data_IF_846204432234
#
_entry.id   IF_846204432234
#
_cell.length_a   1.000
_cell.length_b   1.000
_cell.length_c   1.000
_cell.angle_alpha   90.00
_cell.angle_beta   90.00
_cell.angle_gamma   90.00
#
_symmetry.space_group_name_H-M   'P 1'
#
loop_
_entity.id
_entity.type
_entity.pdbx_description
1 polymer ?
#
# COMPACT_ATOMS: atom_id res chain seq x y z
N UNK A 1 8.18 8.85 -1.66
CA UNK A 1 9.80 8.00 -1.35
C UNK A 1 10.48 8.55 -2.61
N UNK A 2 9.93 8.39 -4.10
CA UNK A 2 10.96 8.59 -5.43
C UNK A 2 11.32 9.96 -5.05
N UNK A 3 11.29 11.14 -4.35
CA UNK A 3 12.30 11.97 -4.27
C UNK A 3 13.70 12.14 -3.13
N UNK A 4 13.30 10.98 -2.39
CA UNK A 4 14.40 10.41 -1.57
C UNK A 4 14.98 9.36 -2.31
N UNK A 5 14.50 8.83 -2.61
CA UNK A 5 15.39 8.12 -3.80
C UNK A 5 16.67 8.62 -4.74
N UNK A 6 15.77 9.70 -5.51
CA UNK A 6 16.38 10.55 -6.28
C UNK A 6 17.96 11.26 -5.39
N UNK A 7 17.64 11.07 -4.19
CA UNK A 7 18.96 12.12 -3.70
C UNK A 7 20.08 11.93 -3.30
N UNK A 8 20.26 10.17 -3.42
CA UNK A 8 21.48 9.51 -3.42
C UNK A 8 22.41 10.06 -2.27
N UNK A 9 21.94 10.16 -1.37
CA UNK A 9 22.44 10.04 -0.02
C UNK A 9 23.19 8.97 0.35
N UNK A 10 24.55 9.10 1.25
CA UNK A 10 24.54 8.15 1.73
C UNK A 10 24.73 8.30 3.72
N UNK A 11 24.85 7.43 4.20
CA UNK A 11 24.47 7.12 5.89
C UNK A 11 24.35 8.21 6.43
N UNK A 12 25.11 9.08 5.98
CA UNK A 12 25.81 10.35 7.35
C UNK A 12 25.06 11.61 7.56
N UNK A 13 24.32 12.22 6.15
CA UNK A 13 23.95 13.43 6.04
C UNK A 13 22.04 13.22 6.28
N UNK A 14 21.60 12.40 6.73
CA UNK A 14 19.82 12.29 6.87
C UNK A 14 19.36 13.13 7.95
N UNK A 15 19.41 13.26 9.23
CA UNK A 15 19.56 13.22 10.35
C UNK A 15 17.44 13.64 10.25
N UNK A 16 17.59 14.75 9.76
CA UNK A 16 15.59 15.40 9.77
C UNK A 16 15.08 14.95 8.24
N UNK A 17 15.60 14.41 7.41
CA UNK A 17 15.38 14.23 6.20
C UNK A 17 15.05 12.13 6.48
N UNK A 18 15.50 11.62 7.07
CA UNK A 18 15.43 10.55 7.27
C UNK A 18 14.47 10.04 8.86
N UNK A 19 14.37 10.98 9.66
CA UNK A 19 13.21 11.01 10.75
C UNK A 19 11.97 10.96 9.67
N UNK A 20 12.16 12.09 8.51
CA UNK A 20 10.34 12.29 8.37
C UNK A 20 10.14 10.97 6.90
N UNK A 21 11.51 10.32 6.64
CA UNK A 21 10.55 8.72 6.06
C UNK A 21 10.86 7.67 6.73
N UNK A 22 11.20 7.37 7.85
CA UNK A 22 11.00 6.45 9.03
C UNK A 22 9.72 6.91 9.38
N UNK A 23 9.25 7.69 9.84
CA UNK A 23 7.81 7.98 9.96
C UNK A 23 7.12 8.06 8.91
N UNK A 24 7.06 8.23 7.32
CA UNK A 24 6.40 7.82 6.25
C UNK A 24 5.90 6.43 6.26
N UNK A 25 7.44 5.74 6.74
CA UNK A 25 7.38 4.37 5.81
C UNK A 25 6.38 3.56 7.09
N UNK A 26 6.55 3.91 8.38
CA UNK A 26 5.85 3.45 9.59
C UNK A 26 4.51 3.67 9.14
N UNK A 27 3.59 5.09 8.64
CA UNK A 27 2.26 5.40 8.39
C UNK A 27 1.98 4.16 7.25
N UNK A 28 2.84 4.12 6.05
CA UNK A 28 2.63 3.50 5.17
C UNK A 28 2.73 2.03 5.48
N UNK A 29 3.24 0.93 6.42
CA UNK A 29 3.27 0.17 6.81
C UNK A 29 2.05 0.18 7.94
N UNK A 30 1.27 0.91 8.54
CA UNK A 30 0.34 0.90 9.18
C UNK A 30 -0.90 0.53 8.67
N UNK A 31 -1.04 1.62 7.39
CA UNK A 31 -2.21 1.78 6.12
C UNK A 31 -2.39 0.47 5.55
N UNK A 32 -1.12 -0.13 5.13
CA UNK A 32 -0.74 -1.26 4.21
C UNK A 32 -1.48 -2.65 4.95
N UNK A 33 -0.91 -2.41 6.63
CA UNK A 33 -2.08 -3.58 7.27
C UNK A 33 -3.24 -3.38 7.87
N UNK A 34 -3.92 -2.21 7.45
CA UNK A 34 -5.30 -1.78 7.71
C UNK A 34 -6.78 -1.96 6.32
N UNK A 35 -5.53 -2.54 5.09
CA UNK A 35 -5.76 -2.70 3.60
C UNK A 35 -7.13 -3.39 3.82
N UNK A 36 -7.52 -4.36 3.80
CA UNK A 36 -8.31 -5.76 3.92
C UNK A 36 -9.29 -5.13 5.01
N UNK A 37 -9.09 -4.92 5.94
CA UNK A 37 -10.08 -4.34 6.46
C UNK A 37 -11.01 -3.20 6.35
N UNK A 38 -10.40 -2.07 5.32
CA UNK A 38 -10.92 -1.12 4.97
C UNK A 38 -12.16 -1.58 3.35
N UNK A 39 -11.20 -2.27 3.01
CA UNK A 39 -12.19 -2.76 1.37
C UNK A 39 -12.76 -3.58 1.89
N UNK A 40 -13.28 -4.84 2.54
CA UNK A 40 -14.31 -5.36 3.28
C UNK A 40 -15.18 -4.24 3.96
N UNK A 41 -14.78 -3.17 4.43
CA UNK A 41 -15.90 -2.58 5.02
C UNK A 41 -17.01 -1.79 3.66
N UNK A 42 -15.67 -0.88 2.84
CA UNK A 42 -16.82 -0.86 1.20
C UNK A 42 -17.17 -1.34 1.10
N UNK A 43 -17.31 -2.75 0.80
CA UNK A 43 -17.96 -4.04 0.40
C UNK A 43 -19.11 -4.59 0.85
N UNK A 44 -18.88 -3.89 1.82
CA UNK A 44 -20.44 -4.61 2.88
C UNK A 44 -21.20 -3.53 2.50
N UNK A 45 -20.78 -1.65 3.03
CA UNK A 45 -21.71 -0.62 2.67
C UNK A 45 -22.48 -0.27 1.11
N UNK A 46 -21.43 -1.39 0.10
CA UNK A 46 -22.08 -1.21 -1.00
C UNK A 46 -22.96 -2.41 -1.96
N UNK A 47 -22.66 -3.36 -0.71
CA UNK A 47 -23.81 -4.61 -0.58
C UNK A 47 -23.03 -5.30 -2.08
N UNK A 48 -21.51 -5.69 -1.87
CA UNK A 48 -20.73 -6.44 -2.72
C UNK A 48 -19.98 -7.36 -2.08
N UNK A 49 -20.66 -7.66 -0.76
CA UNK A 49 -19.89 -8.78 0.17
C UNK A 49 -20.44 -10.28 -0.53
N UNK A 50 -21.57 -10.49 -0.72
CA UNK A 50 -22.28 -11.40 -1.42
C UNK A 50 -21.80 -11.88 -2.47
N UNK A 51 -20.99 -11.11 -3.25
CA UNK A 51 -20.50 -11.48 -4.49
C UNK A 51 -19.28 -12.43 -4.29
N UNK A 52 -18.89 -13.61 -4.79
CA UNK A 52 -17.47 -14.20 -4.10
C UNK A 52 -16.45 -13.86 -4.77
N UNK A 53 -16.48 -12.90 -5.97
CA UNK A 53 -15.13 -12.63 -6.89
C UNK A 53 -15.11 -11.15 -6.21
N UNK A 54 -15.75 -10.62 -5.17
CA UNK A 54 -14.72 -9.60 -4.61
C UNK A 54 -14.03 -10.01 -3.04
N UNK A 55 -14.88 -11.34 -2.38
CA UNK A 55 -14.25 -11.72 -1.34
C UNK A 55 -12.95 -12.67 -1.92
N UNK A 56 -12.91 -13.24 -2.79
CA UNK A 56 -11.49 -14.16 -3.44
C UNK A 56 -10.82 -12.73 -3.81
N UNK A 57 -10.94 -11.80 -4.12
CA UNK A 57 -9.92 -10.75 -4.76
C UNK A 57 -9.24 -10.11 -3.59
N UNK A 58 -10.33 -9.78 -2.30
CA UNK A 58 -9.93 -9.68 -0.92
C UNK A 58 -9.12 -10.17 -0.28
N UNK A 59 -8.80 -11.71 -0.81
CA UNK A 59 -7.71 -12.71 0.48
C UNK A 59 -6.41 -12.25 -1.21
N UNK A 60 -6.77 -12.06 -2.35
CA UNK A 60 -5.26 -11.68 -2.86
C UNK A 60 -4.87 -10.31 -2.70
N UNK A 61 -5.59 -9.47 -1.77
CA UNK A 61 -5.10 -7.78 -1.49
C UNK A 61 -4.33 -8.49 -0.24
N UNK A 62 -5.44 -8.99 0.54
CA UNK A 62 -4.31 -9.09 2.19
C UNK A 62 -3.54 -9.59 1.62
N UNK A 63 -2.99 -10.75 1.29
CA UNK A 63 -1.82 -11.25 1.00
C UNK A 63 -0.50 -10.39 0.19
N UNK A 64 -1.19 -9.66 -0.71
CA UNK A 64 -0.36 -8.96 -1.06
C UNK A 64 0.04 -7.95 -0.19
N UNK A 65 -0.65 -7.46 0.36
CA UNK A 65 -0.50 -6.19 1.65
C UNK A 65 0.22 -6.69 2.68
N UNK A 66 0.37 -8.17 3.16
CA UNK A 66 1.14 -8.56 4.01
C UNK A 66 2.60 -8.87 3.35
N UNK A 67 2.38 -9.66 2.09
CA UNK A 67 3.95 -9.42 1.25
C UNK A 67 4.76 -8.46 1.24
N UNK A 68 4.17 -7.31 1.04
CA UNK A 68 4.44 -5.67 0.60
C UNK A 68 4.93 -5.06 2.04
N UNK A 69 3.91 -5.37 3.09
CA UNK A 69 4.43 -4.76 4.58
C UNK A 69 5.82 -5.88 4.81
N UNK A 70 5.96 -6.87 4.93
CA UNK A 70 7.46 -7.52 5.40
C UNK A 70 8.34 -7.04 4.69
N UNK A 71 8.27 -6.21 3.29
CA UNK A 71 9.31 -5.57 2.61
C UNK A 71 9.41 -3.76 3.34
N UNK A 72 8.71 -3.26 3.50
CA UNK A 72 8.41 -2.06 4.54
C UNK A 72 9.16 -2.50 5.71
N UNK A 73 8.70 -3.11 6.58
CA UNK A 73 8.75 -3.41 8.22
C UNK A 73 10.71 -4.23 7.90
N UNK A 74 10.66 -4.49 6.93
CA UNK A 74 12.56 -4.88 6.66
C UNK A 74 13.29 -4.00 6.28
N UNK A 75 12.33 -2.71 5.72
CA UNK A 75 13.41 -1.93 5.35
C UNK A 75 13.64 -0.65 6.51
N UNK A 76 12.52 -1.18 7.52
CA UNK A 76 12.36 -0.11 8.59
C UNK A 76 13.49 -0.57 9.95
N UNK A 77 13.56 -1.90 9.59
CA UNK A 77 14.84 -2.64 10.87
C UNK A 77 15.90 -2.02 10.71
N UNK A 78 16.24 -1.62 9.39
CA UNK A 78 17.84 -1.00 9.65
C UNK A 78 17.97 -0.23 10.33
N UNK A 79 19.20 -0.30 10.76
CA UNK A 79 19.42 0.82 11.21
C UNK A 79 20.07 2.36 10.73
N UNK A 80 20.28 2.44 9.37
CA UNK A 80 20.35 3.48 8.33
C UNK A 80 20.03 3.01 6.96
N UNK A 81 18.92 3.66 6.44
CA UNK A 81 17.88 3.65 5.31
C UNK A 81 18.56 4.29 4.18
N UNK A 82 19.40 3.64 3.25
CA UNK A 82 19.94 4.39 2.23
C UNK A 82 18.75 4.42 1.05
N UNK A 83 19.21 5.72 0.52
CA UNK A 83 18.29 6.00 -1.11
C UNK A 83 18.24 4.69 -1.98
N UNK A 84 19.39 3.74 -2.40
CA UNK A 84 19.03 2.72 -2.95
C UNK A 84 18.62 1.52 -2.29
N UNK A 85 18.29 1.51 -1.02
CA UNK A 85 17.16 0.50 -0.26
C UNK A 85 16.44 0.81 -0.22
N UNK A 86 15.58 2.23 -0.35
CA UNK A 86 14.01 2.62 -1.44
C UNK A 86 13.86 2.89 -2.03
N UNK A 87 14.97 3.24 -3.11
CA UNK A 87 14.76 2.55 -4.46
C UNK A 87 14.19 1.04 -4.67
N UNK A 88 14.88 0.21 -4.35
CA UNK A 88 14.55 -1.45 -4.30
C UNK A 88 13.69 -1.63 -3.45
N UNK A 89 12.90 -0.61 -2.30
CA UNK A 89 11.62 -1.09 -1.98
C UNK A 89 10.65 -0.50 -3.15
N UNK A 90 10.66 0.29 -3.49
CA UNK A 90 9.69 1.56 -4.74
C UNK A 90 10.00 0.07 -6.21
N UNK A 91 10.86 -0.36 -6.17
CA UNK A 91 11.03 -1.49 -7.31
C UNK A 91 10.33 -2.65 -7.14
N UNK A 92 9.64 -3.14 -5.85
CA UNK A 92 9.50 -4.39 -5.23
C UNK A 92 7.96 -4.66 -6.43
N UNK A 93 8.00 -6.00 -6.62
CA UNK A 93 6.92 -6.22 -7.26
C UNK A 93 5.82 -6.12 -6.59
N UNK A 94 6.03 -6.81 -4.84
CA UNK A 94 5.09 -6.74 -3.94
C UNK A 94 4.30 -5.41 -3.90
N UNK A 95 5.22 -4.85 -3.65
CA UNK A 95 4.61 -3.32 -3.21
C UNK A 95 3.92 -3.22 -4.81
N UNK A 96 4.76 -3.25 -6.10
CA UNK A 96 3.32 -2.57 -6.85
C UNK A 96 2.52 -3.60 -7.73
N UNK A 97 1.93 -4.89 -7.29
CA UNK A 97 0.78 -5.70 -7.12
C UNK A 97 -0.08 -4.84 -6.54
N UNK A 98 0.78 -4.86 -4.74
CA UNK A 98 -0.40 -4.32 -4.12
C UNK A 98 -1.16 -2.71 -4.43
N UNK A 99 -0.26 -1.98 -5.10
CA UNK A 99 -0.85 -1.04 -5.71
C UNK A 99 -2.07 -1.26 -6.63
N UNK A 100 -1.73 -2.08 -7.97
CA UNK A 100 -2.51 -2.44 -8.68
C UNK A 100 -3.58 -2.96 -8.33
N UNK A 101 -3.72 -3.77 -7.22
CA UNK A 101 -4.73 -4.31 -6.63
C UNK A 101 -5.87 -3.33 -6.45
N UNK A 102 -5.59 -1.99 -5.26
CA UNK A 102 -5.73 -1.13 -4.93
C UNK A 102 -6.66 -0.34 -6.16
N UNK A 103 -6.15 -0.13 -7.57
CA UNK A 103 -6.90 0.48 -8.57
C UNK A 103 -7.54 -0.41 -9.10
N UNK A 104 -7.49 -1.77 -9.36
CA UNK A 104 -8.77 -2.35 -9.85
C UNK A 104 -9.91 -2.71 -9.10
N UNK A 105 -9.55 -2.39 -7.78
CA UNK A 105 -11.11 -2.61 -6.48
C UNK A 105 -11.54 -1.06 -6.91
N UNK A 106 -10.92 -0.08 -6.42
CA UNK A 106 -11.08 1.29 -6.72
C UNK A 106 -11.89 1.33 -7.97
N UNK A 107 -11.50 0.96 -9.50
CA UNK A 107 -12.21 1.33 -10.66
C UNK A 107 -13.29 0.25 -10.82
N UNK A 108 -13.37 -0.46 -9.97
CA UNK A 108 -14.56 -1.76 -10.07
C UNK A 108 -15.85 -1.35 -9.26
N UNK A 109 -15.33 -0.34 -8.27
CA UNK A 109 -16.52 0.00 -7.20
C UNK A 109 -16.92 1.29 -7.15
N UNK A 110 -16.07 2.49 -7.88
CA UNK A 110 -16.50 3.44 -7.73
C UNK A 110 -17.49 3.88 -8.93
N UNK A 111 -17.28 3.23 -10.28
CA UNK A 111 -18.76 3.06 -11.23
C UNK A 111 -19.91 2.94 -10.58
N UNK A 112 -20.01 2.26 -9.53
CA UNK A 112 -21.28 1.96 -8.94
C UNK A 112 -22.01 2.70 -8.17
N UNK A 113 -20.98 3.88 -7.64
CA UNK A 113 -21.80 4.65 -6.49
C UNK A 113 -22.37 6.04 -7.83
N UNK A 114 -21.62 6.06 -9.06
CA UNK A 114 -22.65 7.05 -9.61
C UNK A 114 -23.82 6.58 -10.65
N UNK A 115 -24.19 5.55 -10.41
CA UNK A 115 -25.24 4.71 -11.62
C UNK A 115 -26.67 5.24 -10.63
N UNK A 116 -27.23 6.26 -11.75
CA UNK A 116 -28.16 6.85 -11.21
C UNK A 116 -29.39 5.90 -10.92
N UNK A 117 -30.13 5.58 -9.34
CA UNK A 117 -31.63 5.06 -9.28
C UNK A 117 -32.90 5.29 -10.13
N UNK A 118 -32.72 4.50 -11.40
CA UNK A 118 -33.74 4.41 -12.39
C UNK A 118 -34.99 3.62 -11.30
N UNK A 119 -36.04 4.94 -11.21
CA UNK A 119 -37.44 4.69 -10.63
C UNK A 119 -38.40 4.51 -11.76
#
# INVERSE_FOLDING_TARGET
>A
MLAYAAQGLSTHEASKTGAQLREFLNRSERAIGSLADGFTAVLADEGLDSNPHYTDFLAVLERDADNAGAAFRLTMAQPAISSQLVDNLNASIHVRALLTDIFLLDEVITPRSAAPTTT
#
